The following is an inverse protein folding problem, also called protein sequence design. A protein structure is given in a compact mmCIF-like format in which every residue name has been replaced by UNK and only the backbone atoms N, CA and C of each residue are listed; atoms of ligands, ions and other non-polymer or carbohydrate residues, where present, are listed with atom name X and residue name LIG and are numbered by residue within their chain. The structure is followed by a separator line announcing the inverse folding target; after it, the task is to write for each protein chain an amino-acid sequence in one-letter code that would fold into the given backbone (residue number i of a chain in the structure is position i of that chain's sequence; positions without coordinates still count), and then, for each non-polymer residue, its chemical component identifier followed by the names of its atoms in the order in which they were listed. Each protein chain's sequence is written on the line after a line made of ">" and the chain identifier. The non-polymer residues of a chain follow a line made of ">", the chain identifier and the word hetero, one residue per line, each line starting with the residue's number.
data_IF_625613909332
#
_entry.id   IF_625613909332
#
_cell.length_a   1.000
_cell.length_b   1.000
_cell.length_c   1.000
_cell.angle_alpha   90.00
_cell.angle_beta   90.00
_cell.angle_gamma   90.00
#
_symmetry.space_group_name_H-M   'P 1'
#
loop_
_entity.id
_entity.type
_entity.pdbx_description
1 polymer ?
#
# COMPACT_ATOMS: atom_id res chain seq x y z
N UNK A 1 -23.82 23.83 8.85
CA UNK A 1 -24.61 22.97 7.91
C UNK A 1 -24.01 22.10 6.99
N UNK A 2 -23.63 20.79 7.88
CA UNK A 2 -22.49 19.92 6.68
C UNK A 2 -23.66 19.14 6.11
N UNK A 3 -23.83 18.87 4.85
CA UNK A 3 -24.37 17.89 3.74
C UNK A 3 -24.29 16.62 4.14
N UNK A 4 -25.25 15.92 4.68
CA UNK A 4 -25.25 14.70 4.44
C UNK A 4 -24.51 14.32 3.02
N UNK A 5 -23.81 13.37 3.09
CA UNK A 5 -23.48 12.61 1.71
C UNK A 5 -24.32 11.40 1.89
N UNK A 6 -25.03 11.62 1.33
CA UNK A 6 -26.17 10.14 1.02
C UNK A 6 -25.20 9.91 -0.31
N UNK A 7 -24.77 8.29 -0.14
CA UNK A 7 -24.06 8.02 -1.21
C UNK A 7 -25.06 7.46 -2.09
N UNK A 8 -25.34 8.06 -3.32
CA UNK A 8 -25.87 7.80 -4.26
C UNK A 8 -25.73 6.17 -4.31
N UNK A 9 -27.22 5.82 -4.99
CA UNK A 9 -27.18 4.36 -4.50
C UNK A 9 -26.28 3.52 -5.89
N UNK A 10 -24.70 3.44 -5.99
CA UNK A 10 -24.23 3.21 -6.43
C UNK A 10 -24.47 2.20 -7.66
N UNK A 11 -24.63 2.66 -9.32
CA UNK A 11 -25.12 2.17 -10.26
C UNK A 11 -24.36 1.21 -11.08
N UNK A 12 -22.80 1.15 -9.99
CA UNK A 12 -22.03 -0.11 -10.46
C UNK A 12 -22.07 -1.28 -10.29
N UNK A 13 -22.36 -1.93 -11.36
CA UNK A 13 -22.56 -3.32 -11.31
C UNK A 13 -21.96 -4.19 -10.40
N UNK A 14 -23.09 -4.96 -9.91
CA UNK A 14 -21.65 -6.34 -8.91
C UNK A 14 -20.69 -6.91 -9.41
N UNK A 15 -20.48 -7.34 -11.16
CA UNK A 15 -19.46 -7.80 -11.92
C UNK A 15 -18.07 -6.32 -11.78
N UNK A 16 -18.21 -5.32 -12.00
CA UNK A 16 -17.49 -4.72 -11.87
C UNK A 16 -16.87 -4.33 -10.46
N UNK A 17 -17.48 -4.40 -9.74
CA UNK A 17 -17.03 -4.26 -7.91
C UNK A 17 -16.37 -5.75 -8.00
N UNK A 18 -16.97 -6.69 -8.45
CA UNK A 18 -16.06 -8.26 -7.99
C UNK A 18 -14.90 -7.97 -8.75
N UNK A 19 -15.01 -7.68 -10.45
CA UNK A 19 -13.54 -7.52 -11.07
C UNK A 19 -12.18 -6.64 -10.57
N UNK A 20 -12.80 -5.70 -10.08
CA UNK A 20 -12.03 -4.86 -9.27
C UNK A 20 -11.23 -4.76 -8.04
N UNK A 21 -12.21 -5.61 -6.94
CA UNK A 21 -11.86 -6.41 -6.43
C UNK A 21 -10.64 -7.41 -6.16
N UNK A 22 -11.15 -8.56 -7.32
CA UNK A 22 -10.17 -9.51 -7.42
C UNK A 22 -8.91 -8.96 -8.23
N UNK A 23 -8.97 -7.41 -8.83
CA UNK A 23 -7.69 -6.89 -9.14
C UNK A 23 -6.48 -6.67 -7.64
N UNK A 24 -7.23 -5.70 -6.69
CA UNK A 24 -6.68 -5.40 -5.91
C UNK A 24 -6.17 -6.29 -5.51
N UNK A 25 -7.09 -7.53 -5.21
CA UNK A 25 -6.17 -9.01 -3.99
C UNK A 25 -5.12 -9.35 -5.16
N UNK A 26 -5.20 -9.67 -6.64
CA UNK A 26 -4.24 -10.18 -7.07
C UNK A 26 -2.56 -9.75 -7.17
N UNK A 27 -3.48 -8.24 -8.13
CA UNK A 27 -2.13 -7.51 -8.43
C UNK A 27 -1.38 -6.53 -7.36
N UNK A 28 -1.97 -5.86 -5.85
CA UNK A 28 -1.30 -5.81 -5.03
C UNK A 28 -0.33 -6.57 -4.44
N UNK A 29 -0.97 -8.08 -4.19
CA UNK A 29 -0.31 -9.16 -3.44
C UNK A 29 1.18 -9.43 -4.98
N UNK A 30 1.04 -9.61 -5.36
CA UNK A 30 1.86 -9.78 -6.95
C UNK A 30 3.05 -8.66 -6.70
N UNK A 31 2.47 -7.63 -6.44
CA UNK A 31 3.99 -6.51 -6.57
C UNK A 31 4.48 -6.73 -5.52
N UNK A 32 4.29 -7.42 -4.35
CA UNK A 32 5.68 -7.66 -3.71
C UNK A 32 6.62 -8.61 -4.08
N UNK A 33 5.91 -9.88 -4.78
CA UNK A 33 6.88 -10.81 -5.49
C UNK A 33 7.69 -9.89 -6.69
N UNK A 34 7.28 -9.07 -7.53
CA UNK A 34 7.67 -8.20 -8.72
C UNK A 34 9.20 -7.34 -7.92
N UNK A 35 8.68 -6.29 -7.09
CA UNK A 35 9.57 -5.75 -6.46
C UNK A 35 10.54 -6.50 -5.94
N UNK A 36 10.69 -7.20 -5.53
CA UNK A 36 11.57 -8.33 -4.97
C UNK A 36 12.57 -8.73 -6.27
N UNK A 37 11.41 -9.03 -7.30
CA UNK A 37 13.10 -9.31 -8.87
C UNK A 37 13.53 -8.21 -9.10
N UNK A 38 12.83 -7.30 -9.05
CA UNK A 38 13.46 -5.99 -9.37
C UNK A 38 14.32 -5.02 -8.70
N UNK A 39 14.68 -5.61 -7.55
CA UNK A 39 15.22 -5.03 -6.46
C UNK A 39 16.52 -6.03 -6.65
N UNK A 40 16.87 -7.07 -7.39
CA UNK A 40 17.98 -8.10 -7.37
C UNK A 40 19.21 -7.43 -8.32
N UNK A 41 18.79 -6.63 -9.74
CA UNK A 41 19.50 -5.68 -10.32
C UNK A 41 19.61 -4.10 -10.35
N UNK A 42 18.58 -3.58 -9.61
CA UNK A 42 18.02 -2.46 -9.69
C UNK A 42 17.65 -1.75 -8.05
N UNK A 43 18.55 -1.00 -7.65
CA UNK A 43 18.51 -0.31 -6.58
C UNK A 43 17.41 0.19 -6.06
N UNK A 44 17.17 -0.01 -4.75
CA UNK A 44 15.57 0.21 -4.26
C UNK A 44 15.28 1.50 -4.54
N UNK A 45 15.68 2.28 -4.17
CA UNK A 45 15.03 3.90 -4.17
C UNK A 45 15.10 3.93 -5.79
N UNK A 46 16.16 3.84 -6.72
CA UNK A 46 15.53 3.97 -7.79
C UNK A 46 14.84 2.94 -8.50
N UNK A 47 14.39 1.94 -8.46
CA UNK A 47 13.35 0.78 -9.40
C UNK A 47 12.24 1.79 -8.33
N UNK A 48 12.07 1.43 -7.12
CA UNK A 48 10.95 1.99 -6.54
C UNK A 48 10.85 3.28 -7.57
N UNK A 49 11.73 4.46 -7.59
CA UNK A 49 11.08 5.58 -8.36
C UNK A 49 10.72 5.73 -9.45
N UNK A 50 11.62 4.65 -10.56
CA UNK A 50 10.81 4.59 -11.97
C UNK A 50 9.85 3.63 -12.39
N UNK A 51 9.28 2.89 -11.00
CA UNK A 51 8.43 2.59 -11.28
C UNK A 51 7.20 3.22 -11.05
N UNK A 52 7.33 4.32 -9.86
CA UNK A 52 5.90 4.75 -9.72
C UNK A 52 5.90 6.15 -10.08
N UNK A 53 6.59 6.66 -11.33
CA UNK A 53 6.68 7.59 -12.08
C UNK A 53 6.08 7.11 -13.27
N UNK A 54 6.17 6.08 -14.18
CA UNK A 54 5.69 5.29 -15.01
C UNK A 54 4.00 5.16 -14.86
N UNK A 55 4.00 4.73 -13.09
CA UNK A 55 2.56 4.25 -13.36
C UNK A 55 2.13 5.82 -13.08
N UNK A 56 2.71 6.84 -12.64
CA UNK A 56 2.19 8.32 -12.33
C UNK A 56 1.77 8.93 -13.75
N UNK A 57 2.45 8.53 -14.67
CA UNK A 57 2.32 8.78 -16.09
C UNK A 57 1.31 8.10 -16.78
N UNK A 58 0.98 6.90 -17.08
CA UNK A 58 0.21 6.40 -17.19
C UNK A 58 -1.05 6.64 -16.54
N UNK A 59 -1.35 6.47 -15.19
CA UNK A 59 -2.36 7.11 -14.58
C UNK A 59 -2.85 8.45 -14.74
N UNK A 60 -1.96 9.40 -15.21
CA UNK A 60 -2.57 11.35 -16.02
C UNK A 60 -2.75 11.01 -17.51
N UNK A 61 -1.94 9.93 -17.73
CA UNK A 61 -2.65 10.30 -19.56
C UNK A 61 -3.99 9.37 -19.32
N UNK A 62 -4.35 8.02 -18.19
CA UNK A 62 -5.92 7.91 -18.06
C UNK A 62 -6.68 9.04 -18.19
N UNK A 63 -6.01 9.80 -16.89
CA UNK A 63 -7.25 10.56 -16.49
C UNK A 63 -7.55 11.82 -17.81
N UNK A 64 -6.69 12.04 -18.10
CA UNK A 64 -6.42 13.11 -19.36
C UNK A 64 -7.38 12.35 -20.45
N UNK A 65 -7.44 11.48 -20.91
CA UNK A 65 -7.94 10.21 -22.07
C UNK A 65 -9.69 10.06 -21.60
N UNK A 66 -9.61 9.89 -20.19
CA UNK A 66 -11.07 9.66 -19.85
C UNK A 66 -12.43 10.47 -19.24
N UNK A 67 -11.55 11.86 -19.01
CA UNK A 67 -12.02 13.00 -18.30
C UNK A 67 -11.29 13.95 -18.65
N UNK A 68 -11.00 14.15 -20.04
CA UNK A 68 -10.29 15.50 -20.71
C UNK A 68 -9.09 15.69 -19.71
N UNK A 69 -8.38 16.71 -20.34
CA UNK A 69 -7.39 17.92 -19.57
C UNK A 69 -8.15 18.29 -18.43
N UNK A 70 -9.06 18.65 -18.53
CA UNK A 70 -9.65 20.09 -17.23
C UNK A 70 -9.83 18.99 -15.93
N UNK A 71 -9.32 17.85 -15.81
CA UNK A 71 -9.65 17.08 -15.11
C UNK A 71 -8.15 16.98 -13.90
N UNK A 72 -6.99 17.71 -14.42
CA UNK A 72 -6.21 17.85 -14.08
C UNK A 72 -5.90 19.40 -13.94
N UNK A 73 -6.85 20.13 -13.69
CA UNK A 73 -6.92 21.81 -12.88
C UNK A 73 -7.64 21.73 -11.70
N UNK A 74 -6.57 21.68 -11.10
CA UNK A 74 -7.06 21.75 -9.36
C UNK A 74 -6.48 22.47 -8.79
N UNK A 75 -6.70 22.96 -7.91
CA UNK A 75 -5.86 24.19 -6.75
C UNK A 75 -4.86 24.02 -6.35
N UNK A 76 -3.62 25.23 -6.77
CA UNK A 76 -2.03 24.63 -6.11
C UNK A 76 -2.16 24.24 -4.64
N UNK A 77 -2.54 24.36 -3.87
CA UNK A 77 -2.89 23.47 -2.54
C UNK A 77 -3.19 21.95 -2.45
N UNK A 78 -3.96 21.68 -3.80
CA UNK A 78 -4.08 20.27 -3.45
C UNK A 78 -3.03 19.52 -4.28
N UNK A 79 -2.59 20.13 -5.14
CA UNK A 79 -0.88 20.15 -5.89
C UNK A 79 -0.09 19.41 -4.64
N UNK A 80 0.39 20.95 -4.28
CA UNK A 80 0.76 20.72 -3.24
C UNK A 80 0.84 19.59 -1.77
N UNK A 81 -0.47 19.65 -1.61
CA UNK A 81 -0.68 18.21 -0.47
C UNK A 81 -0.73 17.09 -0.94
N UNK A 82 -0.65 17.11 -2.56
CA UNK A 82 -1.05 15.51 -2.84
C UNK A 82 0.55 15.15 -3.15
N UNK A 83 1.28 16.05 -3.53
CA UNK A 83 2.70 15.65 -3.36
C UNK A 83 3.45 15.38 -1.92
N UNK A 84 2.71 16.15 -1.31
CA UNK A 84 3.55 16.25 -0.07
C UNK A 84 3.17 14.94 0.66
N UNK A 85 1.63 14.21 0.68
CA UNK A 85 1.41 12.70 0.44
C UNK A 85 2.57 11.79 -0.20
N UNK A 86 2.12 12.32 -1.33
CA UNK A 86 3.26 11.11 -2.18
C UNK A 86 4.48 11.06 -1.92
N UNK A 87 5.44 12.17 -1.32
CA UNK A 87 6.66 11.98 -0.65
C UNK A 87 6.29 11.20 0.47
N UNK A 88 5.39 11.12 1.30
CA UNK A 88 5.44 10.31 2.66
C UNK A 88 4.82 8.70 2.37
N UNK A 89 4.36 8.70 1.39
CA UNK A 89 3.73 6.75 0.89
C UNK A 89 4.65 6.28 0.40
N UNK A 90 5.29 7.09 -0.83
CA UNK A 90 5.96 6.66 -1.88
C UNK A 90 7.47 7.41 -2.30
N UNK A 91 7.67 8.81 -1.82
CA UNK A 91 9.19 8.96 -1.75
C UNK A 91 9.82 8.07 -0.04
N UNK A 92 8.98 8.00 0.69
CA UNK A 92 10.23 7.59 2.17
C UNK A 92 9.68 6.53 2.39
N UNK A 93 8.17 5.61 2.28
CA UNK A 93 7.85 4.75 3.08
C UNK A 93 8.20 3.30 1.72
N UNK A 94 7.54 3.84 0.52
CA UNK A 94 7.68 2.48 -0.31
C UNK A 94 9.15 1.84 -1.19
N UNK A 95 10.73 2.61 -0.73
CA UNK A 95 11.72 2.39 -1.37
C UNK A 95 12.68 1.65 -0.25
N UNK A 96 11.74 1.42 1.15
CA UNK A 96 12.20 0.50 2.64
C UNK A 96 11.92 -0.81 2.16
N UNK A 97 10.66 -0.88 1.39
CA UNK A 97 9.82 -2.25 1.15
C UNK A 97 10.64 -2.76 -0.27
N UNK A 98 11.45 -2.02 -0.81
CA UNK A 98 12.40 -2.53 -1.69
C UNK A 98 13.77 -2.84 -0.71
N UNK A 99 14.10 -2.06 0.19
CA UNK A 99 15.35 -2.46 0.96
C UNK A 99 15.35 -3.41 1.41
N UNK A 100 13.96 -3.88 1.54
CA UNK A 100 13.67 -5.15 2.69
C UNK A 100 13.46 -6.01 1.98
N UNK A 101 12.76 -6.08 0.59
CA UNK A 101 12.81 -6.98 -0.41
C UNK A 101 13.96 -7.36 -0.76
N UNK A 102 15.13 -7.28 -0.57
CA UNK A 102 16.79 -7.66 -0.75
C UNK A 102 16.64 -9.00 0.00
N UNK A 103 16.45 -8.79 1.02
CA UNK A 103 16.10 -9.97 2.51
C UNK A 103 15.73 -10.58 3.14
N UNK A 104 14.37 -10.14 3.19
CA UNK A 104 13.24 -10.95 3.35
C UNK A 104 12.47 -10.90 2.52
N UNK A 105 11.22 -12.12 2.93
CA UNK A 105 10.74 -13.14 1.85
C UNK A 105 9.22 -11.59 1.49
N UNK A 106 9.03 -12.15 0.09
CA UNK A 106 7.93 -11.22 -0.31
C UNK A 106 6.53 -11.18 0.44
N UNK A 107 5.99 -12.33 0.95
CA UNK A 107 4.89 -12.80 1.59
C UNK A 107 4.91 -12.21 2.95
N UNK A 108 6.29 -11.85 3.39
CA UNK A 108 6.95 -11.70 5.08
C UNK A 108 6.36 -10.22 5.06
N UNK A 109 6.84 -9.99 3.93
CA UNK A 109 6.72 -7.79 3.88
C UNK A 109 5.39 -7.41 3.69
N UNK A 110 4.55 -8.61 2.37
CA UNK A 110 3.04 -8.13 2.52
C UNK A 110 2.04 -8.49 3.88
N UNK A 111 2.62 -9.34 4.41
CA UNK A 111 2.13 -9.49 6.27
C UNK A 111 2.15 -8.83 6.77
N UNK A 112 3.65 -7.74 7.17
CA UNK A 112 4.06 -6.73 7.82
C UNK A 112 3.15 -5.44 6.99
N UNK A 113 2.88 -5.49 5.98
CA UNK A 113 2.27 -4.03 5.53
C UNK A 113 0.82 -4.18 5.47
N UNK A 114 0.32 -5.89 5.76
CA UNK A 114 -0.80 -5.45 5.89
C UNK A 114 -1.60 -5.03 7.50
N UNK A 115 -0.49 -5.36 8.41
CA UNK A 115 -0.48 -4.05 9.36
C UNK A 115 -1.12 -2.74 10.10
N UNK A 116 -0.37 -2.16 8.29
CA UNK A 116 -1.16 -0.58 8.23
C UNK A 116 -2.71 -0.13 8.63
N UNK A 117 -3.65 -0.79 8.79
CA UNK A 117 -4.69 -0.63 9.82
C UNK A 117 -4.53 -0.58 11.40
N UNK A 118 -3.87 -0.93 11.95
CA UNK A 118 -3.26 -1.21 13.37
C UNK A 118 -2.69 0.14 13.54
N UNK A 119 -1.62 0.32 12.65
CA UNK A 119 -0.89 1.76 12.70
C UNK A 119 -1.63 2.92 12.62
N UNK A 120 -2.86 3.01 11.85
CA UNK A 120 -3.68 3.76 11.57
C UNK A 120 -4.49 3.83 13.00
N UNK A 121 -4.75 2.88 13.74
CA UNK A 121 -5.73 2.91 14.58
C UNK A 121 -4.64 3.42 16.21
N UNK A 122 -3.10 3.21 16.18
CA UNK A 122 -2.50 3.73 17.13
C UNK A 122 -2.39 5.46 16.60
N UNK A 123 -2.24 5.81 15.61
CA UNK A 123 -2.12 6.82 15.69
C UNK A 123 -3.39 7.95 16.12
N UNK A 124 -4.92 7.22 15.14
CA UNK A 124 -6.17 7.76 15.34
C UNK A 124 -6.42 8.32 17.29
N UNK A 125 -5.80 6.97 18.17
CA UNK A 125 -5.29 7.12 19.32
C UNK A 125 -4.94 8.18 20.17
N UNK A 126 -3.73 8.41 19.52
CA UNK A 126 -2.81 9.66 20.02
C UNK A 126 -3.32 10.68 19.27
N UNK A 127 -4.06 11.25 18.69
CA UNK A 127 -4.62 12.27 18.61
C UNK A 127 -6.13 11.84 18.65
N UNK A 128 -6.43 11.92 19.57
CA UNK A 128 -7.54 12.08 20.91
C UNK A 128 -8.99 10.89 20.53
N UNK A 129 -8.79 10.00 19.37
CA UNK A 129 -10.22 8.90 19.08
C UNK A 129 -9.53 8.06 20.20
N UNK A 130 -10.75 7.65 21.08
CA UNK A 130 -10.66 6.33 22.22
C UNK A 130 -10.98 5.46 21.25
N UNK A 131 -10.37 4.11 21.28
CA UNK A 131 -10.21 2.93 20.51
C UNK A 131 -11.10 2.31 21.28
N UNK A 132 -12.20 1.36 20.55
CA UNK A 132 -12.74 0.23 21.01
C UNK A 132 -12.07 -0.73 21.58
N UNK A 133 -12.40 -1.43 22.82
CA UNK A 133 -12.18 -2.56 23.23
C UNK A 133 -11.68 -3.80 22.11
N UNK A 134 -12.42 -4.09 20.95
CA UNK A 134 -11.99 -5.16 20.20
C UNK A 134 -10.66 -4.50 19.08
N UNK A 135 -10.76 -2.93 19.13
CA UNK A 135 -9.36 -2.92 18.32
C UNK A 135 -8.30 -2.55 19.33
N UNK A 136 -8.54 -2.29 20.49
CA UNK A 136 -7.40 -2.48 21.67
C UNK A 136 -7.08 -3.76 21.65
N UNK A 137 -7.77 -5.17 21.31
CA UNK A 137 -7.35 -6.50 21.41
C UNK A 137 -6.58 -7.10 20.36
N UNK A 138 -7.54 -6.22 19.11
CA UNK A 138 -6.59 -6.22 17.60
C UNK A 138 -5.58 -6.09 17.29
N UNK A 139 -4.97 -4.88 18.58
CA UNK A 139 -3.84 -4.23 17.94
C UNK A 139 -2.67 -5.56 18.97
N UNK A 140 -3.02 -5.50 20.21
CA UNK A 140 -2.40 -6.56 21.17
C UNK A 140 -1.59 -7.97 19.99
N UNK A 141 -3.24 -8.23 19.50
CA UNK A 141 -2.81 -9.99 19.03
C UNK A 141 -2.30 -9.16 17.83
N UNK A 142 -2.25 -8.70 16.78
CA UNK A 142 -1.05 -8.43 16.00
C UNK A 142 0.32 -7.96 16.00
N UNK A 143 0.33 -7.06 17.05
CA UNK A 143 1.62 -6.97 17.73
C UNK A 143 2.18 -8.75 18.31
N UNK A 144 1.28 -9.39 18.60
CA UNK A 144 1.54 -10.45 19.19
C UNK A 144 2.39 -11.70 18.16
N UNK A 145 1.62 -11.44 16.76
CA UNK A 145 1.79 -11.78 15.30
C UNK A 145 3.32 -12.09 15.00
N UNK A 146 3.45 -10.78 15.40
CA UNK A 146 4.91 -9.76 14.73
C UNK A 146 6.18 -10.79 15.57
N UNK A 147 5.88 -10.38 16.95
CA UNK A 147 6.72 -11.15 17.71
C UNK A 147 7.35 -12.56 17.87
N UNK A 148 5.59 -13.25 17.16
CA UNK A 148 6.37 -14.25 17.08
C UNK A 148 7.29 -14.83 15.75
N UNK A 149 6.97 -13.73 14.76
CA UNK A 149 8.06 -14.04 13.15
C UNK A 149 9.46 -13.54 14.21
N UNK A 150 9.74 -12.81 15.05
CA UNK A 150 10.73 -12.19 15.97
C UNK A 150 11.64 -13.19 16.31
N UNK A 151 10.45 -13.87 17.24
CA UNK A 151 11.79 -14.70 18.76
C UNK A 151 11.49 -16.41 17.67
N UNK A 152 10.90 -16.50 16.64
CA UNK A 152 10.63 -17.86 16.12
C UNK A 152 12.10 -17.65 15.11
N UNK A 153 13.29 -18.52 15.32
CA UNK A 153 14.27 -18.88 13.93
C UNK A 153 13.56 -18.70 12.94
N UNK A 154 13.78 -17.76 12.48
CA UNK A 154 13.62 -17.84 10.77
C UNK A 154 14.76 -17.43 10.23
N UNK A 155 14.70 -17.63 9.08
CA UNK A 155 15.95 -17.94 8.02
C UNK A 155 15.95 -16.08 7.69
N UNK A 156 15.19 -14.94 7.72
CA UNK A 156 14.78 -14.05 8.11
C UNK A 156 15.42 -12.95 8.88
N UNK A 157 16.15 -11.67 8.39
CA UNK A 157 16.68 -10.98 8.74
C UNK A 157 16.15 -9.83 9.82
N UNK A 158 16.20 -9.60 10.84
CA UNK A 158 15.59 -8.99 11.75
C UNK A 158 15.52 -7.47 11.63
N UNK A 159 16.76 -7.16 11.41
CA UNK A 159 17.09 -6.00 10.58
C UNK A 159 16.20 -5.29 9.58
N UNK A 160 15.87 -6.17 8.64
CA UNK A 160 14.57 -5.56 7.64
C UNK A 160 13.27 -5.74 7.85
N UNK A 161 13.21 -6.82 8.85
CA UNK A 161 11.63 -7.13 9.65
C UNK A 161 11.65 -5.43 10.14
N UNK A 162 12.36 -4.86 10.56
CA UNK A 162 12.14 -3.31 11.31
C UNK A 162 12.08 -2.45 10.51
N UNK A 163 13.11 -2.52 9.31
CA UNK A 163 12.47 -1.85 8.09
C UNK A 163 11.67 -1.41 7.52
N UNK A 164 11.25 -2.85 7.45
CA UNK A 164 9.87 -2.95 6.59
C UNK A 164 8.33 -2.57 8.11
N UNK A 165 8.70 -2.85 9.16
CA UNK A 165 7.82 -2.17 10.20
C UNK A 165 7.91 -0.60 10.07
N UNK A 166 8.88 0.40 10.05
CA UNK A 166 9.46 1.33 9.64
C UNK A 166 8.52 1.82 8.68
N UNK A 167 8.84 1.73 7.30
CA UNK A 167 7.93 1.65 5.91
C UNK A 167 6.61 1.52 6.06
N UNK A 168 6.33 0.87 7.55
CA UNK A 168 4.75 0.65 7.62
C UNK A 168 3.99 1.60 8.60
N UNK A 169 4.84 1.89 9.46
CA UNK A 169 4.74 3.24 10.18
C UNK A 169 4.35 4.36 9.60
N UNK A 170 5.52 5.01 8.48
CA UNK A 170 5.50 5.78 7.67
C UNK A 170 4.17 5.98 6.66
N UNK A 171 3.44 4.26 5.86
CA UNK A 171 2.29 4.65 5.28
C UNK A 171 1.32 4.59 6.06
N UNK A 172 1.15 4.26 7.45
CA UNK A 172 0.14 4.84 8.00
C UNK A 172 -0.17 6.08 8.58
N UNK A 173 1.25 7.07 8.79
CA UNK A 173 1.42 8.38 8.72
C UNK A 173 0.72 9.23 7.65
N UNK A 174 0.95 8.84 6.34
CA UNK A 174 0.84 9.42 5.33
C UNK A 174 -0.62 9.22 5.18
N UNK A 175 -0.99 7.45 5.50
CA UNK A 175 -2.62 7.11 5.29
C UNK A 175 -3.44 8.71 5.70
N UNK A 176 -3.27 8.89 7.28
CA UNK A 176 -3.80 9.14 8.59
C UNK A 176 -3.68 10.80 8.17
N UNK A 177 -2.79 11.22 7.14
CA UNK A 177 -2.75 12.65 6.70
C UNK A 177 -3.85 13.21 6.23
N UNK A 178 -3.39 12.11 4.98
CA UNK A 178 -4.20 12.36 3.77
C UNK A 178 -5.65 12.35 3.57
N UNK A 179 -6.62 11.67 5.27
CA UNK A 179 -7.57 12.24 5.07
C UNK A 179 -8.18 13.05 5.72
N UNK A 180 -7.11 13.65 6.28
CA UNK A 180 -7.07 15.26 6.53
C UNK A 180 -6.75 16.87 6.51
N UNK A 181 -6.40 16.32 4.99
CA UNK A 181 -5.64 17.88 4.35
C UNK A 181 -6.49 17.36 2.59
N UNK A 182 -6.94 18.48 2.82
CA UNK A 182 -7.43 18.79 1.00
C UNK A 182 -6.72 18.35 -0.37
N UNK A 183 -7.26 17.31 -0.69
CA UNK A 183 -6.57 16.43 -1.87
C UNK A 183 -7.73 16.65 -2.99
N UNK A 184 -7.42 16.34 -4.46
CA UNK A 184 -8.00 16.52 -5.49
C UNK A 184 -9.41 15.62 -5.30
N UNK A 185 -10.46 15.82 -5.68
CA UNK A 185 -12.38 15.07 -5.48
C UNK A 185 -11.67 14.26 -5.97
N UNK A 186 -11.25 13.92 -6.99
CA UNK A 186 -10.69 12.43 -7.78
C UNK A 186 -9.21 11.51 -7.22
N UNK A 187 -10.27 10.40 -6.86
CA UNK A 187 -8.68 9.69 -6.32
C UNK A 187 -7.78 9.17 -7.50
N UNK A 188 -8.50 8.95 -8.64
CA UNK A 188 -7.42 9.10 -9.96
C UNK A 188 -6.24 9.83 -9.79
N UNK A 189 -6.95 11.57 -9.90
CA UNK A 189 -6.04 12.53 -10.16
C UNK A 189 -5.11 12.09 -8.55
N UNK A 190 -5.38 12.28 -7.45
CA UNK A 190 -4.54 11.98 -6.52
C UNK A 190 -3.54 11.37 -6.76
N UNK A 191 -4.47 9.90 -7.08
CA UNK A 191 -2.73 8.88 -7.23
C UNK A 191 -1.95 9.39 -8.29
N UNK A 192 -2.23 9.48 -8.93
CA UNK A 192 -1.64 10.54 -10.56
C UNK A 192 -0.03 11.44 -9.93
N UNK A 193 -0.57 12.33 -8.97
CA UNK A 193 0.22 13.02 -8.66
C UNK A 193 1.23 12.22 -7.40
N UNK A 194 0.41 12.28 -6.96
CA UNK A 194 1.18 11.27 -5.50
C UNK A 194 2.04 10.09 -6.09
N UNK A 195 1.56 9.18 -7.28
CA UNK A 195 2.79 8.22 -7.52
C UNK A 195 4.07 9.08 -8.57
N UNK A 196 3.78 10.14 -9.68
CA UNK A 196 4.48 10.83 -9.95
C UNK A 196 5.54 11.48 -9.40
N UNK A 197 5.19 12.31 -8.03
CA UNK A 197 6.51 13.16 -7.67
C UNK A 197 6.69 12.39 -6.16
N UNK A 198 5.90 11.59 -6.10
CA UNK A 198 6.36 10.85 -4.89
C UNK A 198 7.63 9.63 -5.51
N UNK A 199 7.46 9.41 -6.77
CA UNK A 199 8.68 8.49 -7.53
C UNK A 199 9.90 9.13 -7.65
N UNK A 200 9.74 10.62 -7.76
CA UNK A 200 10.69 11.35 -8.25
C UNK A 200 11.45 12.00 -7.19
N UNK A 201 10.91 11.79 -5.78
CA UNK A 201 11.44 11.58 -4.47
C UNK A 201 12.14 10.52 -4.05
N UNK A 202 11.62 9.65 -4.33
CA UNK A 202 12.24 8.34 -4.10
C UNK A 202 13.63 8.24 -4.90
N UNK A 203 13.76 8.80 -6.16
CA UNK A 203 14.92 8.71 -6.98
C UNK A 203 16.13 9.84 -6.53
N UNK A 204 15.34 10.37 -6.50
CA UNK A 204 16.15 11.82 -5.44
C UNK A 204 17.12 11.51 -4.00
N UNK A 205 15.62 10.94 -3.26
CA UNK A 205 16.30 10.30 -2.24
C UNK A 205 17.64 9.39 -2.10
N UNK A 206 17.61 8.21 -3.20
CA UNK A 206 18.67 7.37 -3.05
C UNK A 206 20.25 8.21 -3.94
N UNK A 207 19.50 8.71 -5.32
CA UNK A 207 20.75 9.11 -5.14
C UNK A 207 21.80 10.14 -4.15
N UNK A 208 20.70 10.96 -3.18
CA UNK A 208 21.43 11.68 -1.72
C UNK A 208 21.74 9.98 -0.81
N UNK A 209 21.59 9.66 -0.96
CA UNK A 209 21.80 8.07 -0.07
C UNK A 209 23.11 7.24 -0.89
N UNK A 210 23.52 8.11 -2.28
CA UNK A 210 24.86 7.58 -2.78
C UNK A 210 24.22 5.81 -3.70
N UNK A 211 23.05 5.96 -4.13
CA UNK A 211 22.33 4.57 -5.12
C UNK A 211 22.95 4.91 -6.08
N UNK A 212 23.36 3.99 -6.98
CA UNK A 212 23.52 4.30 -8.46
C UNK A 212 22.29 3.95 -9.70
N UNK A 213 22.17 5.36 -9.65
CA UNK A 213 20.72 5.35 -11.15
C UNK A 213 20.77 4.80 -11.99
N UNK A 214 22.29 4.68 -12.32
CA UNK A 214 22.60 3.85 -13.67
C UNK A 214 22.40 2.47 -13.40
N UNK A 215 22.12 1.46 -12.28
CA UNK A 215 21.86 0.03 -11.99
C UNK A 215 20.44 0.16 -13.14
N UNK A 216 19.41 1.25 -13.23
CA UNK A 216 18.43 0.89 -14.01
C UNK A 216 18.48 0.99 -15.41
N UNK A 217 19.48 0.93 -16.00
CA UNK A 217 19.72 1.31 -17.74
C UNK A 217 20.55 -0.08 -17.87
N UNK A 218 21.46 -0.84 -16.66
CA UNK A 218 22.18 -1.97 -16.80
C UNK A 218 21.77 -3.45 -16.38
N UNK A 219 20.67 -2.48 -15.76
CA UNK A 219 19.49 -4.51 -15.58
C UNK A 219 20.06 -5.53 -16.57
N UNK A 220 20.34 -6.28 -16.50
CA UNK A 220 20.44 -7.14 -17.99
C UNK A 220 19.19 -8.12 -18.13
N UNK A 221 19.09 -9.03 -16.67
CA UNK A 221 18.16 -9.82 -16.29
C UNK A 221 16.64 -9.71 -17.32
N UNK A 222 15.72 -10.66 -17.95
CA UNK A 222 14.87 -10.49 -18.49
C UNK A 222 14.13 -10.50 -17.15
N UNK A 223 13.71 -10.81 -16.08
CA UNK A 223 12.85 -11.36 -15.57
C UNK A 223 12.89 -10.31 -14.56
N UNK A 224 13.73 -9.40 -14.79
CA UNK A 224 13.66 -7.59 -13.77
C UNK A 224 12.97 -6.78 -14.63
N UNK A 225 13.09 -6.37 -16.03
CA UNK A 225 12.07 -5.68 -17.10
C UNK A 225 10.67 -6.25 -16.76
N UNK A 226 10.16 -7.82 -17.34
CA UNK A 226 9.30 -8.09 -16.81
C UNK A 226 8.62 -7.89 -15.58
N UNK A 227 9.10 -8.09 -14.71
CA UNK A 227 8.76 -7.68 -13.04
C UNK A 227 8.16 -5.97 -13.08
N UNK A 228 9.36 -5.49 -13.76
CA UNK A 228 9.52 -3.79 -13.33
C UNK A 228 8.20 -3.37 -14.39
N UNK A 229 7.82 -3.97 -15.55
CA UNK A 229 6.81 -3.24 -16.45
C UNK A 229 5.37 -4.07 -16.14
N UNK A 230 5.47 -5.15 -15.28
CA UNK A 230 4.53 -5.72 -14.79
C UNK A 230 3.96 -4.57 -13.60
N UNK A 231 4.77 -4.86 -12.34
CA UNK A 231 4.32 -4.19 -11.64
C UNK A 231 4.29 -2.27 -11.47
N UNK A 232 4.61 -1.91 -12.71
CA UNK A 232 4.32 -0.39 -13.01
C UNK A 232 3.18 -0.39 -13.78
N UNK A 233 2.79 -0.83 -15.02
CA UNK A 233 1.17 -1.06 -15.29
C UNK A 233 0.52 -1.28 -14.87
N UNK A 234 0.04 -2.94 -13.85
CA UNK A 234 -0.55 -3.34 -13.65
C UNK A 234 -1.21 -2.87 -12.16
N UNK A 235 0.10 -2.25 -11.55
CA UNK A 235 -0.24 -1.02 -10.30
C UNK A 235 -0.67 -0.07 -10.74
N UNK A 236 -0.81 0.58 -12.03
CA UNK A 236 -1.53 1.60 -12.71
C UNK A 236 -3.00 1.13 -12.49
N UNK A 237 -3.32 -0.25 -13.28
CA UNK A 237 -4.57 -0.82 -13.06
C UNK A 237 -5.24 -0.78 -12.01
N UNK A 238 -4.07 -1.50 -10.95
CA UNK A 238 -4.79 -1.47 -9.67
C UNK A 238 -5.29 -0.08 -9.14
N UNK A 239 -4.54 0.71 -8.84
CA UNK A 239 -4.84 1.96 -8.23
C UNK A 239 -6.04 2.84 -8.74
N UNK A 240 -6.22 2.39 -9.93
CA UNK A 240 -7.91 2.55 -10.60
C UNK A 240 -8.67 1.94 -10.60
N UNK A 241 -8.84 0.52 -10.45
CA UNK A 241 -9.65 -0.41 -9.49
C UNK A 241 -10.07 -0.23 -7.84
N UNK A 242 -8.96 0.21 -7.38
CA UNK A 242 -8.98 0.78 -6.17
C UNK A 242 -10.01 2.02 -5.78
N UNK A 243 -9.55 3.25 -6.80
CA UNK A 243 -10.39 4.51 -6.57
C UNK A 243 -11.51 4.35 -7.08
N UNK A 244 -12.00 3.33 -8.34
CA UNK A 244 -13.26 2.69 -8.40
C UNK A 244 -14.14 2.43 -7.32
N UNK A 245 -13.58 1.25 -6.63
CA UNK A 245 -14.07 0.47 -5.52
C UNK A 245 -14.09 1.90 -4.11
N UNK A 246 -13.30 2.67 -3.81
CA UNK A 246 -13.35 3.77 -3.12
C UNK A 246 -14.57 4.84 -2.90
N UNK A 247 -15.16 4.83 -4.54
CA UNK A 247 -16.74 6.05 -4.79
C UNK A 247 -17.68 4.91 -4.59
N UNK A 248 -17.37 3.62 -5.08
CA UNK A 248 -18.46 2.64 -5.41
C UNK A 248 -19.43 1.52 -4.17
N UNK A 249 -18.27 1.59 -3.38
CA UNK A 249 -17.87 0.59 -2.14
C UNK A 249 -17.92 0.80 -1.01
N UNK A 250 -18.67 0.28 0.17
CA UNK A 250 -18.19 0.23 1.71
C UNK A 250 -16.82 0.35 1.64
N UNK A 251 -15.73 1.91 2.45
CA UNK A 251 -14.83 1.03 2.58
C UNK A 251 -13.86 0.05 3.05
N UNK A 252 -15.22 -1.01 4.11
CA UNK A 252 -15.08 -2.01 5.07
C UNK A 252 -14.59 -3.35 4.04
N UNK A 253 -15.49 -2.98 2.69
CA UNK A 253 -14.85 -3.93 1.51
C UNK A 253 -13.97 -3.73 1.12
N UNK A 254 -13.67 -2.69 0.57
CA UNK A 254 -12.36 -2.10 0.16
C UNK A 254 -11.35 -2.70 1.05
N UNK A 255 -11.37 -2.63 2.59
CA UNK A 255 -10.38 -3.21 3.21
C UNK A 255 -10.04 -4.60 3.49
N UNK A 256 -10.78 -5.19 2.70
CA UNK A 256 -10.61 -6.94 2.82
C UNK A 256 -9.20 -7.17 1.83
N UNK A 257 -9.25 -6.11 1.23
CA UNK A 257 -7.62 -6.81 0.50
C UNK A 257 -6.51 -6.82 1.59
N UNK A 258 -6.70 -6.16 2.78
CA UNK A 258 -5.49 -6.44 3.91
C UNK A 258 -5.18 -7.75 4.68
N UNK A 259 -6.72 -8.35 3.95
CA UNK A 259 -6.84 -9.89 4.92
C UNK A 259 -5.93 -11.14 3.28
N UNK A 260 -6.11 -10.50 2.10
CA UNK A 260 -6.18 -11.56 0.92
C UNK A 260 -5.03 -11.36 0.17
N UNK A 261 -4.67 -10.03 0.44
CA UNK A 261 -3.03 -10.16 -0.37
C UNK A 261 -1.85 -10.50 0.61
N UNK A 262 -1.38 -11.02 1.99
CA UNK A 262 -0.47 -11.78 2.49
C UNK A 262 -0.30 -13.21 1.94
N UNK A 263 -1.63 -14.10 2.03
CA UNK A 263 -2.01 -14.99 1.23
C UNK A 263 -1.19 -15.21 -0.13
N UNK A 264 -2.71 -14.35 -0.89
CA UNK A 264 -1.83 -14.27 -2.23
C UNK A 264 -0.13 -14.36 -2.33
N UNK A 265 -0.02 -13.28 -1.80
CA UNK A 265 1.32 -13.15 -1.69
C UNK A 265 3.16 -14.23 -1.34
N UNK A 266 2.35 -14.64 -0.35
CA UNK A 266 2.70 -16.13 0.48
C UNK A 266 2.62 -17.18 -0.82
N UNK A 267 1.91 -17.41 -1.65
CA UNK A 267 1.73 -18.33 -2.52
C UNK A 267 2.39 -17.92 -3.71
N UNK A 268 2.32 -16.78 -4.27
CA UNK A 268 3.28 -16.39 -5.27
C UNK A 268 4.55 -16.33 -4.86
N UNK A 269 5.12 -15.81 -4.07
CA UNK A 269 6.63 -16.13 -3.66
C UNK A 269 6.90 -17.23 -3.71
N UNK A 270 6.39 -18.33 -3.10
CA UNK A 270 6.91 -19.58 -3.35
C UNK A 270 6.62 -19.93 -4.32
N UNK A 271 5.97 -19.92 -5.54
CA UNK A 271 5.76 -20.60 -7.00
C UNK A 271 7.00 -19.64 -7.39
N UNK A 272 6.92 -18.45 -7.76
CA UNK A 272 7.77 -17.85 -8.34
C UNK A 272 9.34 -17.49 -7.96
N UNK A 273 9.58 -17.70 -7.00
CA UNK A 273 11.19 -17.43 -6.21
C UNK A 273 11.14 -17.97 -5.33
N UNK A 274 10.67 -19.68 -5.27
CA UNK A 274 10.93 -20.39 -4.26
C UNK A 274 11.22 -19.96 -2.71
N UNK A 275 10.48 -19.02 -2.79
CA UNK A 275 10.59 -18.36 -1.29
C UNK A 275 9.96 -20.03 -0.32
N UNK A 276 10.87 -20.09 1.11
CA UNK A 276 10.24 -21.06 2.12
C UNK A 276 9.32 -20.56 2.63
N UNK A 277 7.96 -20.97 2.89
CA UNK A 277 6.77 -20.95 3.44
C UNK A 277 6.91 -21.62 4.87
N UNK A 278 7.87 -21.17 5.94
CA UNK A 278 7.97 -21.41 7.29
C UNK A 278 6.71 -21.51 8.44
N UNK A 279 6.75 -22.58 9.02
CA UNK A 279 5.38 -22.81 10.07
C UNK A 279 5.45 -21.76 11.00
N UNK A 280 6.30 -20.57 11.49
CA UNK A 280 6.65 -19.65 11.87
C UNK A 280 5.74 -18.63 11.16
N UNK A 281 5.90 -18.38 9.60
CA UNK A 281 5.47 -17.71 8.96
C UNK A 281 3.85 -17.60 8.61
N UNK A 282 3.47 -19.09 8.89
CA UNK A 282 2.09 -19.43 8.85
C UNK A 282 1.02 -18.70 9.73
N UNK A 283 1.66 -19.17 11.18
CA UNK A 283 1.34 -19.10 12.59
C UNK A 283 1.06 -17.54 12.99
N UNK A 284 2.45 -16.90 12.97
CA UNK A 284 2.40 -15.28 12.95
C UNK A 284 1.14 -14.92 12.01
N UNK A 285 1.20 -14.98 10.62
CA UNK A 285 0.46 -14.72 9.48
C UNK A 285 -1.11 -14.82 10.23
N UNK A 286 -1.48 -15.68 10.37
CA UNK A 286 -2.66 -15.90 11.22
C UNK A 286 -3.01 -15.27 12.43
N UNK A 287 -2.28 -14.95 13.21
CA UNK A 287 -2.47 -14.32 14.33
C UNK A 287 -2.68 -12.78 13.84
N UNK A 288 -1.41 -12.06 13.36
CA UNK A 288 -1.67 -10.92 12.78
C UNK A 288 -2.80 -11.04 11.56
N UNK A 289 -3.39 -11.56 10.92
CA UNK A 289 -4.56 -10.98 10.63
C UNK A 289 -6.17 -11.39 11.12
N UNK A 290 -5.92 -12.23 11.98
CA UNK A 290 -7.06 -11.93 12.88
C UNK A 290 -7.14 -10.68 13.60
N UNK A 291 -5.61 -10.52 14.77
CA UNK A 291 -5.25 -8.95 15.12
C UNK A 291 -6.23 -7.73 13.92
N UNK A 292 -5.79 -7.96 13.15
CA UNK A 292 -6.42 -6.72 11.95
C UNK A 292 -7.65 -6.65 11.99
N UNK A 293 -8.55 -8.43 12.12
CA UNK A 293 -9.68 -8.00 11.76
C UNK A 293 -10.01 -7.53 13.34
N UNK A 294 -9.87 -7.97 14.01
CA UNK A 294 -10.38 -7.06 15.14
C UNK A 294 -10.43 -5.86 15.29
N UNK A 295 -9.72 -5.10 14.68
CA UNK A 295 -9.44 -3.79 14.25
C UNK A 295 -10.52 -3.12 13.81
N UNK A 296 -10.48 -4.00 12.09
CA UNK A 296 -11.12 -3.23 11.88
C UNK A 296 -12.88 -3.56 11.82
N UNK A 297 -13.22 -4.21 12.22
CA UNK A 297 -14.43 -4.48 13.17
C UNK A 297 -14.40 -4.13 14.47
N UNK A 298 -13.62 -3.38 14.68
CA UNK A 298 -13.69 -2.43 15.94
C UNK A 298 -14.04 -0.76 15.93
N UNK A 299 -13.09 -0.58 14.78
CA UNK A 299 -13.23 0.79 13.98
C UNK A 299 -14.82 0.92 13.58
N UNK A 300 -15.36 0.12 12.88
CA UNK A 300 -16.79 0.00 11.93
C UNK A 300 -17.75 -0.33 13.14
N UNK A 301 -17.67 -0.36 14.04
CA UNK A 301 -19.02 -0.52 15.13
C UNK A 301 -18.46 0.98 15.57
N UNK A 302 -17.76 1.52 15.81
CA UNK A 302 -17.35 3.15 16.18
C UNK A 302 -18.55 4.11 15.57
N UNK A 303 -18.23 3.63 14.43
CA UNK A 303 -18.77 4.53 13.08
C UNK A 303 -20.08 4.49 13.20
N UNK A 304 -20.51 3.13 13.56
CA UNK A 304 -22.29 3.09 13.58
C UNK A 304 -23.15 3.37 15.02
N UNK A 305 -22.29 3.80 16.18
CA UNK A 305 -22.62 3.89 17.62
C UNK A 305 -22.75 5.62 17.36
N UNK A 306 -21.30 5.92 17.10
CA UNK A 306 -21.07 7.94 17.35
C UNK A 306 -21.23 7.98 15.82
N UNK A 307 -22.85 8.17 15.04
CA UNK A 307 -22.18 9.11 14.09
C UNK A 307 -22.24 10.52 14.37
N UNK A 308 -21.26 11.40 13.77
CA UNK A 308 -20.35 12.19 14.37
C UNK A 308 -21.95 13.19 13.99
N UNK A 309 -21.77 14.25 15.47
CA UNK A 309 -23.46 15.10 15.29
C UNK A 309 -22.84 16.21 14.39
#
# INVERSE_FOLDING_TARGET
>A
MRSRIVLPHSTASTFSVMVSLGIIYFVWASTYVGTAFVVEEIDPYTGTGFRFMTAGILLSLFVIITKGPRALKISKKQVINAIFIGFILIGLASPLLGVSAQHISSGLIALLVAMTPIFIAILRFLFGDIPSLKTIIGIVVGFGGVIIVLVIPTVENILFIIICLISNVIMAIGSFWSQRIELPESPLTTAAIQTFFGGMCAILIGIFRGEDTSTFFYASESETWIAFLYISVMGAIAYSAYAFLLVNTPISLVATHAFVNPIVALFLGNLLRNEKISTSIIVSGTVVVFGIALVVLGEKRKELISPEN
#
